data_IF_252305821508
#
_entry.id   IF_252305821508
#
_cell.length_a   1.000
_cell.length_b   1.000
_cell.length_c   1.000
_cell.angle_alpha   90.00
_cell.angle_beta   90.00
_cell.angle_gamma   90.00
#
_symmetry.space_group_name_H-M   'P 1'
#
loop_
_entity.id
_entity.type
_entity.pdbx_description
1 polymer ?
#
# COMPACT_ATOMS: atom_id res chain seq x y z
N UNK A 1 -12.31 23.66 -24.13
CA UNK A 1 -11.35 23.12 -22.93
C UNK A 1 -11.65 22.79 -22.45
N UNK A 2 -13.60 22.78 -21.41
CA UNK A 2 -13.72 22.38 -20.23
C UNK A 2 -14.68 20.95 -20.70
N UNK A 3 -14.88 21.12 -22.53
CA UNK A 3 -15.64 19.45 -23.21
C UNK A 3 -14.65 18.54 -23.68
N UNK A 4 -13.32 18.83 -23.66
CA UNK A 4 -12.27 17.72 -23.84
C UNK A 4 -12.10 16.38 -22.77
N UNK A 5 -11.93 17.48 -21.33
CA UNK A 5 -12.13 16.80 -20.20
C UNK A 5 -13.63 15.74 -19.72
N UNK A 6 -14.15 15.75 -20.67
CA UNK A 6 -15.43 14.67 -20.51
C UNK A 6 -15.60 14.19 -20.94
N UNK A 7 -15.32 13.96 -22.05
CA UNK A 7 -15.45 12.97 -23.11
C UNK A 7 -14.95 11.70 -23.10
N UNK A 8 -15.00 10.76 -23.09
CA UNK A 8 -14.00 9.30 -22.91
C UNK A 8 -12.91 9.26 -23.77
N UNK A 9 -11.92 9.06 -24.02
CA UNK A 9 -10.38 8.97 -24.49
C UNK A 9 -10.92 8.47 -26.27
N UNK A 10 -11.80 7.28 -25.97
CA UNK A 10 -12.27 6.49 -27.54
C UNK A 10 -13.04 7.40 -28.26
N UNK A 11 -13.61 8.58 -27.37
CA UNK A 11 -14.90 9.25 -28.61
C UNK A 11 -14.30 11.08 -28.50
N UNK A 12 -12.56 11.11 -28.31
CA UNK A 12 -11.99 12.20 -28.23
C UNK A 12 -11.96 12.28 -29.86
N UNK A 13 -12.45 12.91 -31.14
CA UNK A 13 -11.83 13.26 -32.31
C UNK A 13 -10.35 13.51 -32.37
N UNK A 14 -9.57 12.69 -32.82
CA UNK A 14 -8.26 12.65 -33.20
C UNK A 14 -7.56 13.86 -33.17
N UNK A 15 -7.85 14.31 -33.87
CA UNK A 15 -7.84 16.02 -34.43
C UNK A 15 -9.20 16.99 -34.18
N UNK A 16 -8.96 17.60 -33.03
CA UNK A 16 -9.66 19.22 -33.11
C UNK A 16 -8.50 20.53 -33.30
N UNK A 17 -8.08 20.91 -34.60
CA UNK A 17 -7.28 21.96 -34.38
C UNK A 17 -7.88 23.33 -33.73
N UNK A 18 -7.10 23.44 -32.77
CA UNK A 18 -7.25 25.32 -32.26
C UNK A 18 -5.96 25.53 -32.51
N UNK A 19 -6.26 25.96 -33.75
CA UNK A 19 -5.17 27.14 -34.50
C UNK A 19 -4.97 28.35 -33.73
N UNK A 20 -3.93 28.54 -32.60
CA UNK A 20 -3.70 29.26 -31.66
C UNK A 20 -2.09 29.38 -32.68
N UNK A 21 -1.97 29.77 -33.21
CA UNK A 21 -0.32 30.45 -34.02
C UNK A 21 0.55 30.22 -32.42
N UNK A 22 0.84 29.82 -31.47
CA UNK A 22 2.36 29.78 -30.98
C UNK A 22 3.33 30.07 -31.73
N UNK A 23 4.44 30.89 -31.55
CA UNK A 23 5.49 31.01 -32.12
C UNK A 23 6.31 29.48 -31.57
N UNK A 24 6.93 28.67 -32.59
CA UNK A 24 7.34 27.42 -32.51
C UNK A 24 8.86 27.17 -31.70
N UNK A 25 9.45 28.20 -32.01
CA UNK A 25 10.79 28.13 -31.30
C UNK A 25 10.76 28.29 -29.75
N UNK A 26 10.13 28.61 -28.93
CA UNK A 26 10.01 28.35 -27.69
C UNK A 26 9.62 27.42 -27.18
N UNK A 27 8.54 26.44 -27.55
CA UNK A 27 7.96 25.59 -26.60
C UNK A 27 8.91 24.63 -27.13
N UNK A 28 9.44 24.24 -28.54
CA UNK A 28 9.90 23.33 -29.15
C UNK A 28 11.37 23.09 -28.34
N UNK A 29 12.23 24.34 -27.61
CA UNK A 29 13.62 24.23 -26.67
C UNK A 29 12.77 23.52 -25.15
N UNK A 30 11.61 23.34 -24.94
CA UNK A 30 11.18 22.82 -23.16
C UNK A 30 11.10 22.10 -23.64
N UNK A 31 10.17 20.79 -24.59
CA UNK A 31 9.94 19.87 -24.86
C UNK A 31 11.07 18.25 -23.94
N UNK A 32 12.01 18.39 -23.92
CA UNK A 32 12.65 17.70 -23.15
C UNK A 32 12.89 18.00 -21.98
N UNK A 33 13.02 18.94 -21.39
CA UNK A 33 12.42 19.61 -19.84
C UNK A 33 11.56 19.43 -18.71
N UNK A 34 10.05 19.10 -20.06
CA UNK A 34 8.89 19.23 -19.61
C UNK A 34 8.67 17.22 -19.18
N UNK A 35 9.52 16.64 -20.74
CA UNK A 35 9.19 15.32 -20.82
C UNK A 35 10.13 14.64 -19.07
N UNK A 36 11.48 14.98 -19.48
CA UNK A 36 12.48 14.89 -18.24
C UNK A 36 11.26 15.13 -16.65
N UNK A 37 10.48 16.22 -16.68
CA UNK A 37 9.97 16.67 -15.10
C UNK A 37 9.15 16.00 -15.02
N UNK A 38 8.21 15.53 -15.65
CA UNK A 38 7.12 14.22 -16.25
C UNK A 38 7.21 12.96 -15.62
N UNK A 39 8.44 12.52 -16.19
CA UNK A 39 8.91 11.06 -15.66
C UNK A 39 9.76 11.39 -14.28
N UNK A 40 10.50 12.52 -14.40
CA UNK A 40 10.74 12.31 -12.38
C UNK A 40 9.64 12.22 -11.77
N UNK A 41 8.46 13.14 -11.52
CA UNK A 41 7.22 13.20 -10.73
C UNK A 41 6.90 11.73 -10.70
N UNK A 42 6.90 10.82 -12.20
CA UNK A 42 6.16 10.02 -12.16
C UNK A 42 6.92 8.62 -11.36
N UNK A 43 7.94 8.81 -11.69
CA UNK A 43 9.45 8.27 -10.58
C UNK A 43 8.84 8.30 -9.73
N UNK A 44 8.56 8.81 -8.57
CA UNK A 44 8.37 9.32 -7.26
C UNK A 44 6.94 8.87 -7.02
N UNK A 45 6.34 8.85 -7.64
CA UNK A 45 4.92 8.51 -7.44
C UNK A 45 4.64 7.12 -7.78
N UNK A 46 5.19 6.46 -8.59
CA UNK A 46 5.08 4.71 -8.30
C UNK A 46 6.39 4.08 -7.81
N UNK A 47 7.16 4.93 -7.37
CA UNK A 47 8.13 4.15 -6.25
C UNK A 47 7.19 4.48 -5.26
N UNK A 48 6.49 5.11 -4.49
CA UNK A 48 5.92 5.34 -3.23
C UNK A 48 4.60 4.73 -3.32
N UNK A 49 4.48 3.73 -4.93
CA UNK A 49 3.28 3.00 -4.43
C UNK A 49 2.37 3.23 -4.96
N UNK A 50 1.68 4.29 -5.82
CA UNK A 50 0.91 4.61 -6.10
C UNK A 50 0.36 3.68 -7.75
N UNK A 51 -0.58 3.57 -7.64
CA UNK A 51 -1.31 2.91 -9.16
C UNK A 51 -1.03 3.27 -10.66
N UNK A 52 -1.06 2.26 -11.28
CA UNK A 52 -0.18 2.81 -12.85
C UNK A 52 -1.25 3.65 -13.08
N UNK A 53 -2.11 3.87 -12.90
CA UNK A 53 -3.97 4.59 -13.58
C UNK A 53 -3.44 6.20 -13.22
N UNK A 54 -3.03 6.40 -11.40
CA UNK A 54 -3.28 7.67 -10.79
C UNK A 54 -1.74 8.23 -11.32
N UNK A 55 -0.41 7.72 -11.63
CA UNK A 55 0.47 8.00 -12.06
C UNK A 55 0.45 8.91 -13.17
N UNK A 56 -0.28 7.37 -14.21
CA UNK A 56 -0.32 8.43 -16.09
C UNK A 56 -1.51 9.38 -15.53
N UNK A 57 -2.19 9.29 -14.84
CA UNK A 57 -3.32 10.34 -14.57
C UNK A 57 -2.59 11.96 -13.93
N UNK A 58 -1.73 12.02 -13.42
CA UNK A 58 -0.03 12.76 -13.01
C UNK A 58 0.15 13.53 -14.00
N UNK A 59 1.21 12.52 -14.92
CA UNK A 59 1.71 12.67 -15.68
C UNK A 59 1.52 13.60 -16.72
N UNK A 60 -0.27 13.15 -17.78
CA UNK A 60 -0.72 13.81 -18.91
C UNK A 60 -1.33 15.07 -17.89
N UNK A 61 -1.78 15.25 -16.87
CA UNK A 61 -2.19 16.59 -16.13
C UNK A 61 -1.30 17.62 -16.06
N UNK A 62 0.56 17.36 -15.79
CA UNK A 62 1.65 17.72 -15.86
C UNK A 62 1.79 18.10 -17.28
N UNK A 63 2.02 17.17 -18.35
CA UNK A 63 2.41 17.58 -19.77
C UNK A 63 1.09 18.61 -20.56
N UNK A 64 0.07 18.94 -19.61
CA UNK A 64 -1.22 19.50 -20.55
C UNK A 64 -1.13 21.14 -19.47
N UNK A 65 -1.06 20.88 -18.33
CA UNK A 65 -0.47 22.15 -17.30
C UNK A 65 1.02 23.06 -18.79
N UNK A 66 1.91 22.27 -18.77
CA UNK A 66 2.97 22.67 -19.87
C UNK A 66 2.54 23.13 -21.10
N UNK A 67 1.39 22.57 -21.52
CA UNK A 67 0.69 22.99 -23.21
C UNK A 67 1.14 22.39 -24.27
N UNK A 68 1.81 20.78 -23.08
CA UNK A 68 2.23 19.51 -24.09
C UNK A 68 1.00 18.62 -24.62
N UNK A 69 0.53 19.12 -25.50
CA UNK A 69 -0.78 18.38 -25.99
C UNK A 69 -0.21 16.79 -27.17
N UNK A 70 -0.93 16.27 -27.34
CA UNK A 70 -0.96 14.62 -27.32
C UNK A 70 0.69 14.35 -26.99
N UNK A 71 0.21 14.19 -25.65
CA UNK A 71 1.43 13.21 -25.14
C UNK A 71 0.52 12.00 -24.61
N UNK A 72 1.40 10.68 -24.62
CA UNK A 72 1.03 9.70 -24.18
C UNK A 72 2.30 8.86 -23.20
N UNK A 73 1.59 8.72 -21.44
CA UNK A 73 2.35 8.28 -20.75
C UNK A 73 1.99 6.74 -20.95
N UNK A 74 3.14 5.83 -20.86
CA UNK A 74 3.04 4.39 -20.21
C UNK A 74 3.43 4.00 -18.88
N UNK A 75 2.80 3.80 -18.23
CA UNK A 75 3.46 3.46 -16.72
C UNK A 75 3.31 1.74 -16.63
N UNK A 76 4.69 0.99 -16.64
CA UNK A 76 4.38 -0.49 -16.43
C UNK A 76 5.42 -0.56 -14.89
N UNK A 77 5.57 -1.45 -14.25
CA UNK A 77 6.07 -2.06 -12.81
C UNK A 77 7.05 -1.17 -12.60
N UNK A 78 8.49 -1.02 -13.77
CA UNK A 78 9.82 -0.61 -13.11
C UNK A 78 10.07 0.10 -14.50
N UNK A 79 9.21 0.36 -15.45
CA UNK A 79 9.42 1.48 -16.44
C UNK A 79 7.82 2.32 -16.62
N UNK A 80 8.85 3.53 -17.09
CA UNK A 80 7.64 5.14 -17.02
C UNK A 80 8.22 5.56 -18.73
N UNK A 81 7.57 5.36 -19.19
CA UNK A 81 7.90 6.14 -20.59
C UNK A 81 6.79 7.58 -20.75
N UNK A 82 7.44 8.68 -21.29
CA UNK A 82 5.95 9.29 -22.18
C UNK A 82 6.71 9.76 -23.50
N UNK A 83 5.99 9.76 -24.23
CA UNK A 83 5.92 10.23 -25.69
C UNK A 83 4.78 11.24 -26.22
N UNK A 84 5.75 12.33 -26.43
CA UNK A 84 5.22 13.28 -27.04
C UNK A 84 4.77 13.73 -28.96
N UNK A 85 3.91 13.96 -29.39
CA UNK A 85 3.93 13.76 -31.38
C UNK A 85 3.67 15.61 -31.25
N UNK A 86 4.93 16.25 -31.16
CA UNK A 86 4.25 17.95 -32.13
C UNK A 86 3.00 18.00 -32.90
N UNK A 87 3.09 17.36 -33.60
CA UNK A 87 2.64 17.22 -34.93
C UNK A 87 2.28 16.00 -35.34
N UNK A 88 1.44 15.86 -36.97
CA UNK A 88 1.86 14.23 -37.59
C UNK A 88 2.33 14.11 -38.49
N UNK A 89 3.43 15.12 -38.85
CA UNK A 89 4.52 15.27 -39.80
C UNK A 89 5.97 15.04 -38.79
N UNK A 90 5.88 15.90 -37.83
CA UNK A 90 6.90 15.48 -37.06
C UNK A 90 7.63 13.79 -36.14
N UNK A 91 8.49 13.56 -36.46
CA UNK A 91 8.97 12.03 -35.50
C UNK A 91 8.32 13.01 -33.59
N UNK A 92 8.27 10.93 -33.10
CA UNK A 92 7.60 11.73 -31.79
C UNK A 92 8.68 11.68 -30.80
N UNK A 93 9.20 12.82 -29.91
CA UNK A 93 9.38 12.78 -28.84
C UNK A 93 9.33 11.79 -27.59
N UNK A 94 10.17 10.70 -27.45
CA UNK A 94 10.22 9.90 -26.70
C UNK A 94 11.33 10.02 -25.57
N UNK A 95 11.17 9.81 -23.92
CA UNK A 95 11.48 9.70 -22.90
C UNK A 95 11.47 8.75 -22.25
N UNK A 96 12.00 7.83 -21.39
CA UNK A 96 12.41 6.41 -20.54
C UNK A 96 13.06 6.93 -19.29
N UNK A 97 12.31 6.37 -18.32
CA UNK A 97 13.09 6.92 -16.94
C UNK A 97 12.69 4.85 -16.32
N UNK A 98 13.72 4.70 -15.68
CA UNK A 98 13.55 3.30 -14.87
C UNK A 98 13.52 3.38 -13.51
N UNK A 99 12.55 2.92 -13.29
CA UNK A 99 12.15 3.18 -11.02
C UNK A 99 13.00 1.72 -10.52
N UNK A 100 14.05 1.99 -9.97
CA UNK A 100 14.80 1.35 -9.89
C UNK A 100 14.45 0.30 -7.80
N UNK A 101 14.38 1.88 -7.45
CA UNK A 101 14.08 1.69 -5.77
C UNK A 101 12.37 2.06 -5.76
N UNK A 102 11.93 1.45 -4.45
CA UNK A 102 10.97 1.86 -3.61
C UNK A 102 11.20 2.36 -2.50
N UNK A 103 10.14 3.34 -2.33
CA UNK A 103 10.68 3.76 -0.57
C UNK A 103 8.59 3.72 0.12
N UNK A 104 8.68 3.83 0.92
CA UNK A 104 7.32 3.88 1.93
C UNK A 104 7.25 5.10 2.25
N UNK A 105 7.94 6.95 1.68
CA UNK A 105 7.60 7.52 2.41
C UNK A 105 6.50 8.64 1.87
N UNK A 106 5.12 8.51 2.60
CA UNK A 106 4.22 9.11 2.60
C UNK A 106 4.00 10.51 2.77
N UNK A 107 4.92 10.89 3.26
CA UNK A 107 5.22 12.79 3.74
C UNK A 107 5.86 13.15 2.29
N UNK A 108 6.78 12.25 1.60
CA UNK A 108 7.11 12.81 0.06
C UNK A 108 6.10 12.43 -0.72
N UNK A 109 5.65 11.65 -0.82
CA UNK A 109 4.31 11.14 -1.37
C UNK A 109 3.47 12.47 -1.27
N UNK A 110 2.75 13.48 -0.67
CA UNK A 110 1.72 14.13 -0.09
C UNK A 110 2.45 15.41 -0.41
N UNK A 111 3.62 15.46 -0.81
CA UNK A 111 4.45 16.75 -0.94
C UNK A 111 5.17 16.64 -2.61
N UNK A 112 4.71 15.69 -3.26
CA UNK A 112 4.57 15.46 -4.70
C UNK A 112 3.27 15.80 -5.57
N UNK A 113 2.10 14.89 -4.65
CA UNK A 113 0.92 15.45 -5.10
C UNK A 113 0.54 17.05 -5.31
N UNK A 114 1.28 17.74 -4.00
CA UNK A 114 0.71 19.12 -3.91
C UNK A 114 1.55 19.74 -4.98
N UNK A 115 2.58 19.22 -5.13
CA UNK A 115 3.19 19.78 -6.10
C UNK A 115 2.99 19.65 -7.65
N UNK A 116 2.06 18.74 -8.04
CA UNK A 116 1.27 18.43 -9.09
C UNK A 116 0.31 18.84 -9.22
N UNK A 117 -0.69 19.34 -8.13
CA UNK A 117 -1.55 20.25 -8.25
C UNK A 117 -1.67 21.55 -8.60
N UNK A 118 -0.16 22.12 -7.75
CA UNK A 118 0.04 23.52 -8.13
C UNK A 118 0.55 23.64 -9.58
N UNK A 119 1.54 22.85 -10.18
CA UNK A 119 1.68 22.91 -11.79
C UNK A 119 0.06 22.56 -12.34
N UNK A 120 -0.93 21.53 -12.43
CA UNK A 120 -2.31 21.93 -12.75
C UNK A 120 -3.01 23.10 -12.96
N UNK A 121 -3.11 23.34 -11.69
CA UNK A 121 -3.10 24.88 -11.22
C UNK A 121 -2.43 26.32 -12.31
N UNK A 122 -1.36 25.52 -12.75
CA UNK A 122 -0.80 26.29 -14.03
C UNK A 122 -0.13 27.70 -12.88
N UNK A 123 0.43 27.68 -11.71
CA UNK A 123 0.81 28.12 -10.54
C UNK A 123 2.47 27.81 -10.83
N UNK A 124 2.91 27.86 -11.44
CA UNK A 124 4.41 27.26 -10.69
C UNK A 124 4.92 26.99 -12.42
N UNK A 125 6.34 27.70 -12.68
CA UNK A 125 6.49 27.81 -14.30
C UNK A 125 7.94 26.40 -13.91
N UNK A 126 8.65 25.74 -15.03
CA UNK A 126 9.08 24.88 -15.09
C UNK A 126 10.56 24.46 -13.67
N UNK A 127 11.18 25.88 -13.96
CA UNK A 127 11.89 25.87 -13.28
C UNK A 127 11.87 26.06 -11.88
N UNK A 128 10.50 26.60 -11.68
CA UNK A 128 10.70 26.59 -9.67
C UNK A 128 9.94 24.65 -9.37
N UNK A 129 9.59 24.17 -10.44
CA UNK A 129 9.19 23.03 -10.31
C UNK A 129 9.93 21.79 -10.05
N UNK A 130 11.12 22.22 -10.53
CA UNK A 130 12.80 21.33 -10.90
C UNK A 130 12.77 22.04 -9.37
N UNK A 131 13.14 23.14 -8.85
CA UNK A 131 13.36 23.35 -7.52
C UNK A 131 12.78 22.99 -6.64
N UNK A 132 11.55 22.62 -6.31
CA UNK A 132 10.43 22.41 -5.14
C UNK A 132 10.91 20.65 -5.56
N UNK A 133 10.77 20.17 -6.58
CA UNK A 133 11.05 18.66 -6.77
C UNK A 133 12.27 18.42 -6.16
N UNK A 134 13.47 19.03 -6.19
CA UNK A 134 14.87 18.93 -5.86
C UNK A 134 14.60 18.94 -4.02
N UNK A 135 13.78 20.05 -3.70
CA UNK A 135 13.46 19.89 -2.24
C UNK A 135 12.82 18.75 -1.69
N UNK A 136 12.03 18.34 -2.73
CA UNK A 136 11.39 17.43 -1.71
C UNK A 136 12.37 15.86 -1.67
N UNK A 137 12.66 16.24 -2.78
CA UNK A 137 14.07 14.64 -2.58
C UNK A 137 14.98 14.74 -1.78
N UNK A 138 15.18 16.11 -1.05
CA UNK A 138 16.30 16.31 -0.11
C UNK A 138 15.58 16.35 1.19
N UNK A 139 14.10 15.90 1.35
CA UNK A 139 13.85 16.50 2.39
C UNK A 139 14.08 15.23 3.66
N UNK A 140 14.27 15.15 5.05
CA UNK A 140 14.52 14.43 5.49
C UNK A 140 13.52 13.90 6.15
N UNK A 141 13.28 12.60 6.46
CA UNK A 141 12.26 11.67 7.08
C UNK A 141 11.59 12.30 8.30
N UNK A 142 10.36 12.29 8.62
CA UNK A 142 10.00 12.76 9.52
C UNK A 142 10.32 12.04 11.12
N UNK A 143 10.34 10.89 11.00
CA UNK A 143 10.75 10.43 12.21
C UNK A 143 12.20 9.96 12.15
N UNK A 144 13.09 9.64 13.11
CA UNK A 144 14.26 9.43 13.35
C UNK A 144 14.38 7.95 13.75
N UNK A 145 15.37 7.22 13.46
CA UNK A 145 15.34 6.00 13.31
C UNK A 145 14.80 4.88 14.69
N UNK A 146 15.38 5.68 15.95
CA UNK A 146 15.01 4.85 16.98
C UNK A 146 13.50 4.56 17.10
N UNK A 147 12.76 5.59 16.74
CA UNK A 147 11.08 5.47 17.07
C UNK A 147 10.57 4.36 15.66
N UNK A 148 11.38 4.51 14.43
CA UNK A 148 10.62 3.59 13.41
C UNK A 148 10.96 2.29 14.40
N UNK A 149 11.63 1.84 14.62
CA UNK A 149 12.51 0.82 15.34
C UNK A 149 11.44 0.26 16.59
N UNK A 150 11.02 1.16 17.41
CA UNK A 150 9.95 1.71 18.18
C UNK A 150 8.76 1.12 17.52
N UNK A 151 8.38 1.44 16.08
CA UNK A 151 7.18 1.22 15.62
C UNK A 151 6.74 -0.02 15.25
N UNK A 152 8.21 -0.77 14.72
CA UNK A 152 8.48 -1.83 14.40
C UNK A 152 7.67 -3.00 15.54
N UNK A 153 7.83 -2.83 17.01
CA UNK A 153 8.32 -3.47 17.48
C UNK A 153 6.67 -3.54 18.24
N UNK A 154 6.34 -2.09 18.14
CA UNK A 154 4.97 -2.15 18.69
C UNK A 154 4.03 -2.42 17.80
N UNK A 155 3.93 -2.23 16.55
CA UNK A 155 3.00 -2.99 15.64
C UNK A 155 3.14 -4.79 15.99
N UNK A 156 4.19 -5.06 15.61
CA UNK A 156 4.47 -6.16 16.10
C UNK A 156 3.65 -6.83 17.52
N UNK A 157 3.78 -6.36 18.92
CA UNK A 157 3.64 -6.45 19.83
C UNK A 157 1.76 -6.09 19.54
N UNK A 158 1.55 -5.08 19.47
CA UNK A 158 -0.41 -4.98 19.35
C UNK A 158 -0.60 -6.16 18.43
N UNK A 159 -0.15 -6.41 17.60
CA UNK A 159 -0.87 -7.80 16.48
C UNK A 159 -0.88 -8.97 17.51
N UNK A 160 0.04 -9.24 18.81
CA UNK A 160 -0.75 -10.53 19.40
C UNK A 160 -1.34 -10.06 20.08
N UNK A 161 -1.91 -9.22 20.38
CA UNK A 161 -3.35 -8.59 21.08
C UNK A 161 -4.87 -9.25 20.52
N UNK A 162 -4.57 -8.41 19.30
CA UNK A 162 -5.50 -8.48 17.81
C UNK A 162 -5.50 -10.54 18.06
N UNK A 163 -4.69 -11.01 17.63
CA UNK A 163 -4.72 -12.53 17.91
C UNK A 163 -5.03 -13.10 18.76
N UNK A 164 -4.51 -12.92 20.15
CA UNK A 164 -3.91 -13.36 21.02
C UNK A 164 -5.91 -13.50 22.12
N UNK A 165 -6.08 -11.71 21.92
CA UNK A 165 -7.42 -11.24 22.59
C UNK A 165 -7.61 -11.43 23.99
N UNK A 166 -6.58 -11.56 24.95
CA UNK A 166 -6.40 -11.37 26.44
C UNK A 166 -5.48 -10.69 27.24
N UNK A 167 -5.79 -10.31 28.05
CA UNK A 167 -5.13 -9.32 29.06
C UNK A 167 -4.84 -10.14 30.26
N UNK A 168 -4.41 -11.13 30.23
CA UNK A 168 -3.83 -11.34 31.36
C UNK A 168 -2.51 -10.93 31.43
N UNK A 169 -1.46 -11.60 32.76
CA UNK A 169 -0.20 -11.36 33.07
C UNK A 169 0.69 -11.77 32.06
N UNK A 170 0.48 -12.83 31.48
CA UNK A 170 1.43 -13.55 30.67
C UNK A 170 1.21 -12.79 28.99
N UNK A 171 0.23 -11.86 28.83
CA UNK A 171 0.04 -11.30 27.30
C UNK A 171 1.18 -10.54 27.46
N UNK A 172 1.35 -9.96 28.38
CA UNK A 172 2.47 -8.54 28.01
C UNK A 172 4.12 -9.43 27.73
N UNK A 173 4.28 -10.56 28.42
CA UNK A 173 5.77 -11.65 27.92
C UNK A 173 5.41 -11.51 26.24
N UNK A 174 4.27 -12.33 26.05
CA UNK A 174 3.67 -12.46 24.73
C UNK A 174 4.09 -11.36 23.66
N UNK A 175 3.53 -9.69 24.24
CA UNK A 175 3.55 -8.77 23.28
C UNK A 175 5.22 -8.64 23.25
N UNK A 176 6.20 -8.59 24.63
CA UNK A 176 7.35 -8.32 25.10
C UNK A 176 8.26 -9.20 23.76
N UNK A 177 7.83 -10.54 24.07
CA UNK A 177 8.80 -11.21 23.01
C UNK A 177 8.33 -11.04 21.48
N UNK A 178 7.35 -10.71 21.01
CA UNK A 178 6.71 -10.18 19.60
C UNK A 178 7.78 -8.91 19.37
N UNK A 179 7.39 -8.01 20.30
CA UNK A 179 8.20 -6.90 20.12
C UNK A 179 9.51 -6.56 20.16
N UNK A 180 10.10 -7.19 20.37
CA UNK A 180 11.79 -7.93 20.77
C UNK A 180 12.25 -8.64 19.19
N UNK A 181 11.12 -9.74 18.93
CA UNK A 181 11.60 -10.50 17.95
C UNK A 181 11.43 -9.79 16.33
N UNK A 182 10.47 -9.06 16.47
CA UNK A 182 10.29 -7.92 15.36
C UNK A 182 11.27 -6.71 14.54
N UNK A 183 12.03 -6.32 16.18
CA UNK A 183 13.09 -5.21 15.82
C UNK A 183 14.07 -6.03 15.41
N UNK A 184 14.22 -7.36 16.08
CA UNK A 184 15.81 -8.22 15.82
C UNK A 184 15.54 -8.14 14.12
N UNK A 185 14.67 -8.98 13.45
CA UNK A 185 14.30 -9.40 12.21
C UNK A 185 14.59 -8.07 11.48
N UNK A 186 13.72 -6.92 11.62
CA UNK A 186 13.99 -5.79 11.26
C UNK A 186 15.67 -5.24 11.12
N UNK A 187 16.12 -5.00 12.33
CA UNK A 187 17.76 -5.30 12.09
C UNK A 187 18.69 -6.33 11.37
N UNK A 188 18.38 -7.29 11.40
CA UNK A 188 18.94 -8.50 10.21
C UNK A 188 18.54 -8.11 9.13
N UNK A 189 17.06 -8.19 8.60
CA UNK A 189 16.84 -8.01 7.49
C UNK A 189 17.59 -6.32 6.71
N UNK A 190 17.87 -5.73 7.76
CA UNK A 190 17.96 -4.26 7.22
C UNK A 190 19.79 -4.25 6.79
N UNK A 191 20.62 -5.03 8.34
CA UNK A 191 21.95 -5.74 7.90
C UNK A 191 22.22 -6.51 6.55
N UNK A 192 21.41 -7.12 5.68
CA UNK A 192 21.20 -7.89 5.13
C UNK A 192 21.08 -7.11 3.46
N UNK A 193 20.11 -6.35 3.83
CA UNK A 193 19.88 -5.24 2.97
C UNK A 193 21.24 -4.16 1.99
N UNK A 194 21.79 -3.79 3.72
CA UNK A 194 23.34 -3.18 3.70
C UNK A 194 24.00 -3.71 2.88
N UNK A 195 24.86 -5.02 2.63
CA UNK A 195 24.96 -6.04 1.92
C UNK A 195 24.44 -6.16 0.24
N UNK A 196 23.87 -5.61 -0.18
CA UNK A 196 23.35 -5.38 -1.30
C UNK A 196 22.46 -6.84 -1.93
N UNK A 197 22.16 -7.88 -0.96
CA UNK A 197 21.26 -9.04 -1.18
C UNK A 197 19.46 -8.20 -1.43
N UNK A 198 19.11 -9.31 -2.67
CA UNK A 198 17.82 -9.17 -2.76
C UNK A 198 16.55 -9.29 -1.78
N UNK A 199 15.98 -8.47 -1.82
CA UNK A 199 14.68 -8.22 -1.00
C UNK A 199 13.66 -9.65 -0.60
N UNK A 200 13.88 -10.57 -0.89
CA UNK A 200 13.40 -12.15 -0.43
C UNK A 200 14.42 -12.28 0.36
N UNK A 201 15.50 -12.44 -0.04
CA UNK A 201 16.22 -12.88 1.73
C UNK A 201 16.27 -12.13 2.57
N UNK A 202 15.88 -10.77 2.24
CA UNK A 202 15.74 -10.17 3.63
C UNK A 202 14.20 -10.30 4.39
N UNK A 203 12.97 -11.00 3.92
CA UNK A 203 12.36 -11.04 4.11
C UNK A 203 12.15 -12.68 4.75
N UNK A 204 13.00 -13.57 4.49
CA UNK A 204 13.61 -14.66 4.98
C UNK A 204 14.17 -14.38 6.11
N UNK A 205 15.09 -14.04 6.73
CA UNK A 205 15.96 -13.56 7.48
C UNK A 205 15.12 -12.98 8.77
N UNK A 206 14.53 -11.67 8.00
CA UNK A 206 13.45 -11.26 8.97
C UNK A 206 12.22 -11.63 9.37
N UNK A 207 11.96 -12.62 9.00
CA UNK A 207 10.98 -14.01 9.47
C UNK A 207 11.55 -14.53 10.71
N UNK A 208 12.70 -15.11 10.81
CA UNK A 208 13.00 -16.27 11.33
C UNK A 208 13.01 -15.72 12.91
N UNK A 209 13.57 -14.49 13.58
CA UNK A 209 13.38 -14.24 15.16
C UNK A 209 12.00 -14.12 15.95
N UNK A 210 10.87 -14.35 14.53
CA UNK A 210 9.55 -13.95 15.11
C UNK A 210 9.32 -15.25 15.84
N UNK A 211 9.58 -16.70 14.40
CA UNK A 211 9.77 -17.97 14.79
C UNK A 211 9.85 -18.70 16.06
N UNK A 212 11.92 -17.77 16.04
CA UNK A 212 12.66 -18.32 16.81
C UNK A 212 12.32 -17.94 18.80
N UNK A 213 11.47 -17.17 18.62
CA UNK A 213 10.95 -16.64 20.19
C UNK A 213 10.22 -17.32 20.39
N UNK A 214 9.20 -17.93 19.07
CA UNK A 214 7.63 -18.58 19.53
C UNK A 214 7.67 -19.76 20.06
N UNK A 215 8.85 -20.49 19.01
CA UNK A 215 9.41 -21.49 19.67
C UNK A 215 10.45 -21.83 21.28
N UNK A 216 11.09 -20.73 21.56
CA UNK A 216 11.95 -20.73 22.19
C UNK A 216 10.63 -20.02 23.34
N UNK A 217 9.66 -20.00 23.25
CA UNK A 217 9.07 -20.01 24.39
C UNK A 217 7.77 -21.24 24.66
N UNK A 218 7.73 -22.10 23.82
CA UNK A 218 6.93 -23.27 23.55
C UNK A 218 7.49 -24.02 24.09
N UNK A 219 9.10 -24.15 24.73
CA UNK A 219 9.88 -25.52 25.18
C UNK A 219 9.63 -24.39 27.20
N UNK A 220 9.18 -23.55 27.50
CA UNK A 220 8.61 -23.57 28.92
C UNK A 220 7.19 -23.78 29.31
N UNK A 221 7.18 -24.34 30.30
CA UNK A 221 5.80 -24.97 31.08
C UNK A 221 5.42 -23.72 31.43
N UNK A 222 5.35 -22.17 31.23
CA UNK A 222 4.66 -21.26 31.22
C UNK A 222 3.34 -21.09 30.65
N UNK A 223 3.01 -22.56 29.56
CA UNK A 223 1.87 -22.18 28.94
C UNK A 223 1.73 -20.97 27.90
N UNK A 224 3.01 -20.45 27.32
CA UNK A 224 2.90 -18.68 26.81
C UNK A 224 2.52 -19.55 25.12
N UNK A 225 1.75 -18.54 24.77
CA UNK A 225 1.21 -19.06 23.36
C UNK A 225 2.51 -18.51 22.14
N UNK A 226 3.23 -18.98 21.87
CA UNK A 226 4.61 -19.12 21.22
C UNK A 226 3.80 -18.98 19.51
N UNK A 227 2.87 -19.05 19.63
CA UNK A 227 1.99 -19.19 17.83
C UNK A 227 1.22 -17.58 17.83
N UNK A 228 1.21 -17.21 19.15
CA UNK A 228 0.86 -15.69 18.96
C UNK A 228 1.64 -15.03 18.96
N UNK A 229 2.79 -15.28 18.80
CA UNK A 229 3.96 -14.13 19.33
C UNK A 229 4.74 -14.44 17.67
N UNK A 230 4.81 -15.25 16.99
CA UNK A 230 5.43 -15.80 15.38
C UNK A 230 3.97 -14.86 14.80
N UNK A 231 3.12 -15.28 14.75
CA UNK A 231 1.57 -14.32 14.60
C UNK A 231 2.25 -12.94 14.24
N UNK A 232 2.27 -12.37 15.42
CA UNK A 232 2.50 -10.97 15.77
C UNK A 232 3.32 -10.17 15.18
N UNK A 233 4.91 -10.89 15.72
CA UNK A 233 6.24 -11.03 14.18
C UNK A 233 5.86 -10.65 12.93
N UNK A 234 4.98 -11.56 12.55
CA UNK A 234 4.74 -11.66 10.91
C UNK A 234 4.01 -10.50 10.34
N UNK A 235 3.14 -9.65 11.11
CA UNK A 235 2.49 -8.50 10.69
C UNK A 235 3.18 -7.79 10.13
N UNK A 236 4.15 -7.00 10.34
CA UNK A 236 5.28 -6.22 10.11
C UNK A 236 5.69 -6.67 8.81
N UNK A 237 5.79 -7.91 8.51
CA UNK A 237 6.06 -8.34 7.11
C UNK A 237 5.05 -8.27 5.80
N UNK A 238 4.28 -8.41 6.08
CA UNK A 238 2.86 -9.06 5.42
C UNK A 238 3.10 -7.85 4.12
N UNK A 239 2.91 -8.24 2.81
CA UNK A 239 3.28 -7.23 1.71
C UNK A 239 1.56 -6.80 1.31
N UNK A 240 0.95 -6.21 2.68
CA UNK A 240 -0.41 -5.98 2.24
C UNK A 240 -0.80 -4.79 0.77
N UNK A 241 0.25 -3.48 1.14
CA UNK A 241 0.35 -2.46 0.21
C UNK A 241 0.18 -2.99 -1.78
N UNK A 242 1.33 -4.19 -1.64
CA UNK A 242 1.75 -4.45 -2.51
C UNK A 242 0.74 -5.31 -3.26
N UNK A 243 -0.59 -6.09 -2.20
CA UNK A 243 -1.25 -6.17 -2.59
C UNK A 243 -2.95 -5.86 -3.09
N UNK A 244 -2.90 -4.38 -2.68
CA UNK A 244 -3.99 -3.56 -2.89
C UNK A 244 -3.40 -3.17 -3.92
N UNK A 245 -2.33 -2.78 -4.22
CA UNK A 245 -1.98 -2.41 -5.61
C UNK A 245 -1.76 -3.13 -6.59
N UNK A 246 -1.75 -4.14 -6.93
CA UNK A 246 -1.95 -5.08 -7.36
C UNK A 246 -3.21 -5.58 -8.18
N UNK A 247 -4.02 -5.71 -7.15
CA UNK A 247 -5.71 -5.90 -7.61
C UNK A 247 -6.05 -4.48 -7.81
N UNK A 248 -5.62 -3.24 -7.78
CA UNK A 248 -6.12 -2.00 -8.67
C UNK A 248 -5.64 -2.03 -9.73
N UNK A 249 -4.65 -1.86 -9.80
CA UNK A 249 -3.75 -1.95 -11.64
C UNK A 249 -4.74 -3.08 -12.28
N UNK A 250 -4.86 -4.20 -11.92
CA UNK A 250 -5.79 -5.28 -12.50
C UNK A 250 -6.86 -4.76 -12.59
N UNK A 251 -7.58 -4.05 -12.25
CA UNK A 251 -9.03 -3.96 -12.11
C UNK A 251 -9.21 -2.86 -12.66
N UNK A 252 -7.95 -1.34 -13.21
CA UNK A 252 -8.22 -0.40 -13.95
C UNK A 252 -7.65 -1.20 -15.45
N UNK A 253 -6.96 -2.58 -16.09
CA UNK A 253 -6.26 -2.57 -16.88
C UNK A 253 -5.15 -2.74 -17.41
N UNK A 254 -4.26 -2.48 -16.37
CA UNK A 254 -2.45 -2.12 -16.19
C UNK A 254 -2.24 -3.64 -15.71
N UNK A 255 -2.47 -4.91 -16.63
CA UNK A 255 -2.45 -6.30 -16.78
C UNK A 255 -1.00 -6.14 -16.09
N UNK A 256 -0.01 -6.22 -16.84
CA UNK A 256 1.43 -6.52 -16.82
C UNK A 256 2.06 -5.57 -15.57
N UNK A 257 1.22 -4.86 -15.25
CA UNK A 257 1.66 -4.16 -13.90
C UNK A 257 1.00 -4.84 -12.58
N UNK A 258 0.15 -4.87 -12.59
CA UNK A 258 -1.05 -6.59 -11.69
C UNK A 258 0.15 -7.42 -11.69
N UNK A 259 0.30 -8.38 -12.57
CA UNK A 259 1.00 -9.60 -12.39
C UNK A 259 2.38 -9.54 -11.76
N UNK A 260 3.08 -8.10 -12.18
CA UNK A 260 4.66 -8.29 -12.18
C UNK A 260 4.57 -7.86 -10.40
N UNK A 261 3.55 -6.83 -9.79
CA UNK A 261 3.37 -6.77 -8.31
C UNK A 261 2.41 -7.89 -7.84
N UNK A 262 1.77 -8.66 -8.40
CA UNK A 262 1.27 -10.00 -7.49
C UNK A 262 2.75 -10.92 -7.40
N UNK A 263 3.18 -10.91 -8.44
CA UNK A 263 4.53 -12.05 -8.63
C UNK A 263 5.51 -11.81 -7.12
N UNK A 264 5.63 -10.33 -7.37
CA UNK A 264 6.56 -9.54 -6.00
C UNK A 264 5.86 -9.84 -5.02
N UNK A 265 4.61 -9.82 -4.57
CA UNK A 265 3.82 -10.61 -3.54
C UNK A 265 4.45 -12.05 -3.06
N UNK A 266 4.56 -12.62 -4.02
CA UNK A 266 4.07 -13.84 -4.08
C UNK A 266 5.83 -14.33 -3.62
N UNK A 267 6.90 -13.74 -4.30
CA UNK A 267 8.11 -13.84 -3.64
C UNK A 267 8.24 -13.34 -2.23
N UNK A 268 7.55 -12.28 -1.88
CA UNK A 268 7.85 -11.59 -0.60
C UNK A 268 7.18 -12.70 0.40
N UNK A 269 6.31 -13.11 0.04
CA UNK A 269 5.56 -14.50 1.02
C UNK A 269 6.04 -15.60 1.07
N UNK A 270 6.55 -15.93 0.12
CA UNK A 270 7.57 -17.10 0.13
C UNK A 270 8.98 -17.01 0.87
N UNK A 271 9.03 -15.64 0.72
CA UNK A 271 10.58 -15.57 1.44
C UNK A 271 10.13 -15.30 3.50
N UNK A 272 9.09 -14.71 3.65
CA UNK A 272 8.65 -14.92 4.56
C UNK A 272 7.98 -16.67 5.50
N UNK A 273 7.59 -17.72 4.40
CA UNK A 273 7.72 -18.68 4.98
C UNK A 273 8.67 -19.82 4.83
N UNK A 274 9.65 -19.69 4.02
CA UNK A 274 10.95 -20.02 4.27
C UNK A 274 11.76 -20.01 5.39
N UNK A 275 11.57 -18.82 5.37
CA UNK A 275 11.99 -18.15 7.29
C UNK A 275 11.97 -18.68 8.33
N UNK A 276 9.94 -18.75 8.35
CA UNK A 276 9.23 -19.47 9.46
C UNK A 276 9.58 -20.68 9.54
N UNK A 277 9.65 -21.60 8.12
CA UNK A 277 9.44 -22.82 7.74
C UNK A 277 11.09 -23.53 8.50
N UNK A 278 11.90 -23.01 8.03
CA UNK A 278 13.78 -22.81 8.42
C UNK A 278 13.62 -23.39 10.11
N UNK A 279 13.28 -21.94 10.89
CA UNK A 279 13.06 -22.46 12.42
C UNK A 279 12.16 -23.25 13.00
N UNK A 280 10.62 -23.43 12.29
CA UNK A 280 9.71 -24.83 12.82
C UNK A 280 10.48 -25.71 12.43
N UNK A 281 11.23 -26.12 11.40
CA UNK A 281 11.60 -27.64 11.40
C UNK A 281 12.97 -27.93 12.33
N UNK A 282 13.13 -26.85 12.54
CA UNK A 282 14.54 -27.29 13.79
C UNK A 282 13.64 -27.39 15.04
N UNK A 283 13.01 -26.50 15.36
CA UNK A 283 12.00 -27.23 16.51
C UNK A 283 11.26 -27.69 16.51
N UNK A 284 10.83 -28.71 15.53
CA UNK A 284 9.81 -29.60 16.07
C UNK A 284 10.94 -30.66 15.99
N UNK A 285 12.26 -30.62 15.43
CA UNK A 285 13.42 -31.44 15.86
C UNK A 285 13.84 -31.48 17.27
N UNK A 286 13.71 -30.60 17.76
CA UNK A 286 13.85 -30.19 19.36
C UNK A 286 12.78 -31.11 20.15
N UNK A 287 11.19 -31.09 19.70
CA UNK A 287 10.34 -31.56 20.62
C UNK A 287 9.44 -29.94 21.06
N UNK A 288 9.84 -29.25 20.37
CA UNK A 288 8.71 -27.44 20.52
C UNK A 288 7.32 -28.36 20.48
N UNK A 289 6.73 -28.10 21.48
CA UNK A 289 5.12 -28.15 21.84
C UNK A 289 4.12 -27.25 21.14
N UNK A 290 4.64 -26.80 20.00
CA UNK A 290 3.48 -25.83 19.12
C UNK A 290 2.22 -26.81 18.80
N UNK A 291 1.18 -26.19 19.22
CA UNK A 291 -0.18 -26.93 19.05
C UNK A 291 -0.87 -26.32 17.85
N UNK A 292 -1.36 -26.70 16.54
CA UNK A 292 -2.31 -26.45 15.44
C UNK A 292 -3.32 -25.72 15.88
N UNK A 293 -3.90 -26.74 16.88
CA UNK A 293 -5.14 -26.65 17.71
C UNK A 293 -5.82 -25.68 19.01
N UNK A 294 -4.53 -24.88 18.75
CA UNK A 294 -4.31 -23.89 19.98
C UNK A 294 -5.11 -22.37 19.08
N UNK A 295 -6.50 -22.27 19.81
CA UNK A 295 -7.29 -21.73 19.14
C UNK A 295 -6.27 -19.97 19.11
N UNK A 296 -6.02 -19.61 17.95
CA UNK A 296 -5.54 -17.91 18.25
C UNK A 296 -6.36 -16.89 18.63
N UNK A 297 -7.95 -17.76 18.51
CA UNK A 297 -8.80 -16.39 19.21
C UNK A 297 -8.98 -16.93 20.52
N UNK A 298 -8.58 -16.17 21.22
CA UNK A 298 -9.10 -16.62 22.92
C UNK A 298 -10.21 -15.87 23.33
N UNK A 299 -10.98 -15.69 24.44
CA UNK A 299 -11.96 -14.75 24.59
C UNK A 299 -11.71 -13.69 23.72
N UNK A 300 -12.86 -13.34 23.00
CA UNK A 300 -12.80 -12.23 22.13
C UNK A 300 -13.68 -10.69 23.44
N UNK A 301 -12.43 -9.95 22.84
CA UNK A 301 -12.38 -8.93 24.07
C UNK A 301 -12.35 -7.35 23.17
N UNK A 302 -13.54 -6.81 22.15
CA UNK A 302 -13.81 -6.04 21.82
C UNK A 302 -12.78 -5.05 22.05
N UNK A 303 -13.00 -3.96 23.08
CA UNK A 303 -12.23 -2.91 23.48
C UNK A 303 -10.98 -3.38 23.42
N UNK A 304 -10.27 -4.21 23.87
CA UNK A 304 -8.65 -4.28 23.59
C UNK A 304 -8.52 -4.59 22.47
N UNK A 305 -9.23 -5.70 21.95
CA UNK A 305 -9.02 -5.41 20.21
C UNK A 305 -9.03 -3.96 19.24
N UNK A 306 -10.02 -3.50 19.38
CA UNK A 306 -10.28 -1.72 19.12
C UNK A 306 -8.97 -1.05 19.25
N UNK A 307 -8.44 -1.41 20.57
CA UNK A 307 -7.01 -0.47 21.45
C UNK A 307 -5.45 -0.94 20.67
N UNK A 308 -5.79 -2.53 20.55
CA UNK A 308 -4.74 -3.01 19.73
C UNK A 308 -4.58 -2.61 18.37
N UNK A 309 -5.71 -2.60 17.49
CA UNK A 309 -6.03 -1.79 15.98
C UNK A 309 -5.71 -0.34 15.94
N UNK A 310 -5.84 0.01 16.82
CA UNK A 310 -5.44 1.52 17.23
C UNK A 310 -3.79 1.62 17.04
N UNK A 311 -3.20 1.07 18.23
CA UNK A 311 -1.67 1.18 18.21
C UNK A 311 -1.01 0.86 17.13
N UNK A 312 -1.18 -0.64 16.41
CA UNK A 312 -1.21 -1.30 15.47
C UNK A 312 -0.93 -0.64 13.98
N UNK A 313 -1.76 0.41 14.10
CA UNK A 313 -2.21 1.23 12.88
C UNK A 313 -1.48 2.26 12.76
N UNK A 314 -1.30 3.11 14.22
CA UNK A 314 -0.39 4.68 14.53
C UNK A 314 1.04 3.76 14.17
N UNK A 315 1.50 2.57 15.22
CA UNK A 315 2.70 2.21 14.62
C UNK A 315 2.80 2.31 12.72
N UNK A 316 2.32 1.43 12.23
CA UNK A 316 2.32 1.13 10.90
C UNK A 316 2.10 2.71 9.84
N UNK A 317 1.36 3.43 9.89
CA UNK A 317 1.82 4.84 9.62
C UNK A 317 2.66 5.64 9.60
N UNK A 318 3.49 5.21 11.21
CA UNK A 318 4.51 5.64 11.46
C UNK A 318 5.74 5.18 10.34
N UNK A 319 5.73 3.60 10.05
CA UNK A 319 6.84 3.12 9.26
C UNK A 319 6.62 3.21 7.99
N UNK A 320 5.57 3.73 7.50
CA UNK A 320 5.17 4.15 6.31
C UNK A 320 5.54 5.91 6.06
N UNK A 321 6.09 6.64 7.15
CA UNK A 321 6.45 7.66 7.38
C UNK A 321 5.12 8.65 6.84
N UNK A 322 4.02 8.04 7.27
CA UNK A 322 3.00 9.64 7.18
C UNK A 322 3.13 10.51 8.33
N UNK A 323 2.79 11.54 7.62
CA UNK A 323 2.70 12.80 8.36
C UNK A 323 1.93 13.05 9.80
N UNK A 324 2.19 13.49 10.75
CA UNK A 324 1.48 13.35 12.13
C UNK A 324 0.56 13.77 12.26
N UNK A 325 0.29 14.99 11.47
CA UNK A 325 -1.24 15.13 11.43
C UNK A 325 -2.04 14.95 10.97
N UNK A 326 -1.71 13.70 9.91
CA UNK A 326 -2.75 12.77 9.54
C UNK A 326 -3.02 11.43 9.68
N UNK A 327 -2.24 10.94 11.38
CA UNK A 327 -2.04 9.97 11.90
C UNK A 327 -3.39 9.94 12.89
N UNK A 328 -4.19 10.94 13.18
CA UNK A 328 -5.46 10.45 13.86
C UNK A 328 -6.49 10.27 12.81
N UNK A 329 -6.38 10.73 11.98
CA UNK A 329 -7.69 10.20 10.63
C UNK A 329 -7.24 8.59 9.94
N UNK A 330 -5.94 8.00 10.14
CA UNK A 330 -6.08 7.31 9.91
C UNK A 330 -6.10 5.98 10.66
N UNK A 331 -6.20 5.95 12.29
CA UNK A 331 -6.41 5.74 12.70
C UNK A 331 -7.93 5.60 12.81
N UNK A 332 -8.62 6.77 13.08
CA UNK A 332 -9.58 6.50 13.05
C UNK A 332 -10.44 5.50 11.95
N UNK A 333 -9.71 5.97 11.02
CA UNK A 333 -10.09 5.16 9.91
C UNK A 333 -10.01 3.09 9.70
N UNK A 334 -8.90 3.21 10.73
CA UNK A 334 -9.04 1.70 11.59
C UNK A 334 -9.61 1.42 12.10
N UNK A 335 -10.31 2.45 12.96
CA UNK A 335 -11.22 1.57 13.88
C UNK A 335 -12.63 2.01 13.08
N UNK A 336 -12.88 2.40 11.97
CA UNK A 336 -14.26 2.00 11.52
C UNK A 336 -13.90 0.68 10.90
N UNK A 337 -13.00 0.29 9.83
CA UNK A 337 -12.72 -0.89 9.56
C UNK A 337 -12.98 -2.13 10.53
N UNK A 338 -12.07 -1.86 12.24
CA UNK A 338 -12.06 -2.97 12.65
C UNK A 338 -13.13 -3.14 13.66
N UNK A 339 -14.00 -2.11 13.68
CA UNK A 339 -15.37 -2.64 14.01
C UNK A 339 -16.44 -3.23 13.19
N UNK A 340 -15.92 -2.69 12.02
CA UNK A 340 -16.99 -3.27 11.28
C UNK A 340 -16.69 -4.97 10.97
N UNK A 341 -15.54 -5.32 10.43
CA UNK A 341 -15.34 -6.91 10.57
C UNK A 341 -15.62 -7.50 11.96
N UNK A 342 -15.33 -6.63 13.64
CA UNK A 342 -16.04 -7.40 14.59
C UNK A 342 -17.27 -7.69 14.79
N UNK A 343 -18.41 -6.57 14.32
CA UNK A 343 -19.49 -6.74 14.31
C UNK A 343 -19.93 -7.84 13.27
N UNK A 344 -19.85 -7.73 12.39
CA UNK A 344 -19.65 -9.07 11.08
C UNK A 344 -19.34 -9.95 11.17
N UNK A 345 -18.17 -10.02 11.47
CA UNK A 345 -17.70 -11.62 11.95
C UNK A 345 -18.05 -12.39 13.38
N UNK A 346 -17.91 -11.53 14.40
CA UNK A 346 -18.04 -12.33 15.77
C UNK A 346 -19.61 -12.12 15.87
N UNK A 347 -20.19 -10.55 15.76
CA UNK A 347 -21.52 -10.57 16.25
C UNK A 347 -23.34 -11.67 14.96
N UNK A 348 -22.97 -11.17 13.83
CA UNK A 348 -23.72 -11.55 13.03
C UNK A 348 -23.13 -13.15 12.11
N UNK A 349 -22.19 -13.42 12.84
CA UNK A 349 -21.55 -14.64 11.97
C UNK A 349 -21.15 -14.72 10.57
N UNK A 350 -20.77 -13.54 10.12
CA UNK A 350 -20.72 -13.79 8.75
C UNK A 350 -18.90 -13.77 8.70
N UNK A 351 -19.03 -15.26 7.16
CA UNK A 351 -17.22 -15.57 7.54
C UNK A 351 -16.56 -14.32 6.92
N UNK A 352 -15.67 -15.01 7.38
CA UNK A 352 -13.79 -13.56 7.73
C UNK A 352 -13.77 -13.28 6.37
N UNK A 353 -14.05 -13.68 5.37
CA UNK A 353 -13.42 -13.22 3.99
C UNK A 353 -14.40 -12.14 3.32
N UNK A 354 -15.70 -12.40 3.63
CA UNK A 354 -16.72 -11.10 3.20
C UNK A 354 -16.33 -10.40 4.29
N UNK A 355 -16.60 -10.13 5.74
CA UNK A 355 -16.34 -9.44 7.13
C UNK A 355 -15.25 -8.53 6.75
N UNK A 356 -13.96 -9.20 6.21
CA UNK A 356 -12.68 -8.53 5.64
C UNK A 356 -13.10 -7.38 4.23
N UNK A 357 -13.86 -8.01 3.59
CA UNK A 357 -14.10 -7.11 2.33
C UNK A 357 -15.00 -6.34 2.80
N UNK A 358 -15.90 -6.03 3.48
CA UNK A 358 -17.00 -4.85 3.56
C UNK A 358 -16.07 -4.12 4.36
N UNK A 359 -15.37 -4.18 5.66
CA UNK A 359 -14.62 -3.88 6.17
C UNK A 359 -13.47 -2.73 5.86
N UNK A 360 -12.91 -3.34 4.71
CA UNK A 360 -12.03 -3.01 4.08
C UNK A 360 -12.50 -2.10 2.64
N UNK A 361 -14.33 -1.86 2.32
CA UNK A 361 -15.02 -1.24 1.96
C UNK A 361 -15.13 -0.06 2.11
N UNK A 362 -14.76 0.16 3.49
CA UNK A 362 -15.60 1.18 4.44
C UNK A 362 -14.07 2.19 4.47
N UNK A 363 -13.24 1.33 4.80
CA UNK A 363 -11.86 1.88 4.77
C UNK A 363 -11.49 2.80 3.71
N UNK A 364 -11.93 2.17 2.58
CA UNK A 364 -11.34 2.44 1.07
C UNK A 364 -12.42 3.72 1.09
N UNK A 365 -13.61 3.63 1.12
CA UNK A 365 -14.34 4.90 1.32
C UNK A 365 -13.91 6.28 1.97
N UNK A 366 -13.89 6.04 3.23
CA UNK A 366 -13.87 6.78 3.98
C UNK A 366 -12.42 7.63 4.02
N UNK A 367 -11.21 6.65 3.44
CA UNK A 367 -9.94 6.76 3.17
C UNK A 367 -9.85 7.85 1.88
N UNK A 368 -10.48 7.56 1.01
CA UNK A 368 -10.71 8.25 -0.53
C UNK A 368 -11.64 9.96 -0.45
N UNK A 369 -12.32 9.62 0.72
CA UNK A 369 -12.97 10.98 1.00
C UNK A 369 -12.19 11.58 1.71
N UNK A 370 -11.65 11.46 3.17
CA UNK A 370 -10.18 12.31 3.12
C UNK A 370 -9.92 12.71 2.52
N UNK A 371 -9.40 11.69 1.78
CA UNK A 371 -8.03 12.13 0.69
C UNK A 371 -8.29 13.36 -0.30
N UNK A 372 -9.64 12.66 -0.55
CA UNK A 372 -10.09 14.05 -1.63
C UNK A 372 -10.05 15.65 -1.00
N UNK A 373 -11.05 15.47 0.57
CA UNK A 373 -11.21 16.71 1.38
C UNK A 373 -9.71 17.59 1.81
N UNK A 374 -8.68 16.67 1.87
CA UNK A 374 -7.49 17.57 1.71
C UNK A 374 -6.36 17.28 0.54
N UNK A 375 -7.15 16.96 -0.33
CA UNK A 375 -5.85 17.31 -1.56
C UNK A 375 -4.80 16.36 -1.85
N UNK A 376 -5.09 15.33 -1.22
CA UNK A 376 -3.66 14.30 -0.95
C UNK A 376 -4.39 12.79 -1.56
N UNK A 377 -3.04 11.95 -1.79
CA UNK A 377 -3.09 10.70 -2.09
C UNK A 377 -4.16 10.32 -0.95
N UNK A 378 -4.73 8.86 -1.85
CA UNK A 378 -5.49 8.26 -0.20
C UNK A 378 -4.66 6.86 0.19
N UNK A 379 -3.80 6.79 -0.11
CA UNK A 379 -2.86 5.34 -0.13
C UNK A 379 -2.27 6.00 1.83
N UNK A 380 -1.91 7.13 2.01
CA UNK A 380 -1.75 7.47 3.82
C UNK A 380 -2.57 6.96 4.88
N UNK A 381 -3.85 7.23 4.18
CA UNK A 381 -4.99 6.81 5.22
C UNK A 381 -5.68 5.81 5.02
N UNK A 382 -5.47 4.74 3.98
CA UNK A 382 -5.99 3.20 3.78
C UNK A 382 -4.87 2.26 3.90
N UNK A 383 -3.29 2.15 3.80
CA UNK A 383 -2.77 1.73 3.78
C UNK A 383 -2.11 0.98 4.79
N UNK A 384 -1.90 1.93 5.87
CA UNK A 384 -1.89 1.59 7.47
C UNK A 384 -3.42 1.06 8.07
N UNK A 385 -4.37 2.06 7.78
CA UNK A 385 -5.26 1.04 8.33
C UNK A 385 -6.50 -0.46 7.79
N UNK A 386 -5.38 -0.79 6.82
CA UNK A 386 -6.30 -2.14 6.67
C UNK A 386 -4.95 -2.81 7.41
N UNK A 387 -4.24 -2.74 8.19
CA UNK A 387 -3.10 -2.95 8.77
C UNK A 387 -3.62 -4.27 9.63
N UNK A 388 -4.49 -3.89 10.36
CA UNK A 388 -5.76 -4.73 11.49
C UNK A 388 -6.44 -6.15 10.64
N UNK A 389 -6.70 -5.63 9.48
CA UNK A 389 -7.76 -6.79 8.62
C UNK A 389 -6.45 -7.60 7.86
N UNK A 390 -4.95 -8.08 8.34
CA UNK A 390 -4.29 -8.99 7.40
C UNK A 390 -4.34 -10.10 7.55
N UNK A 391 -4.32 -10.91 6.81
CA UNK A 391 -4.49 -12.63 7.27
C UNK A 391 -3.47 -12.86 8.05
N UNK A 392 -2.78 -12.53 8.82
CA UNK A 392 -1.52 -12.87 9.36
C UNK A 392 -1.84 -14.56 10.04
N UNK A 393 -2.90 -14.84 10.80
CA UNK A 393 -3.21 -15.93 11.67
C UNK A 393 -3.36 -17.25 10.67
N UNK A 394 -3.83 -16.78 9.94
CA UNK A 394 -4.23 -17.70 8.53
C UNK A 394 -2.85 -18.41 7.38
N UNK A 395 -2.41 -17.35 7.43
CA UNK A 395 -1.06 -17.26 7.07
C UNK A 395 0.49 -18.20 8.10
N UNK A 396 0.41 -18.45 9.52
CA UNK A 396 1.10 -18.50 10.44
C UNK A 396 0.32 -20.23 10.16
N UNK A 397 -0.79 -20.27 10.58
CA UNK A 397 -1.92 -21.35 10.26
C UNK A 397 -1.33 -22.68 9.61
N UNK A 398 -1.44 -21.93 8.14
CA UNK A 398 -0.83 -22.68 6.66
C UNK A 398 0.54 -22.98 6.98
N UNK A 399 1.38 -22.75 7.52
CA UNK A 399 2.84 -22.94 7.64
C UNK A 399 3.28 -24.00 8.55
N UNK A 400 2.19 -23.60 9.63
CA UNK A 400 2.91 -24.67 11.10
C UNK A 400 1.90 -26.16 10.63
N UNK A 401 1.23 -26.17 9.65
CA UNK A 401 0.32 -27.17 9.44
C UNK A 401 0.97 -28.01 8.65
N UNK A 402 1.55 -27.70 7.36
CA UNK A 402 2.83 -27.34 6.39
C UNK A 402 4.24 -28.39 7.11
N UNK A 403 4.81 -27.42 8.02
CA UNK A 403 6.19 -27.90 9.37
C UNK A 403 5.74 -29.14 9.89
N UNK A 404 4.23 -29.52 9.76
CA UNK A 404 3.81 -30.59 10.92
C UNK A 404 3.71 -31.99 10.36
N UNK A 405 3.79 -31.28 8.37
CA UNK A 405 2.98 -32.85 7.73
C UNK A 405 1.70 -32.70 7.38
N UNK A 406 1.33 -31.97 7.74
CA UNK A 406 -0.25 -31.89 7.71
C UNK A 406 -0.81 -31.10 6.21
N UNK A 407 -0.07 -31.28 4.97
CA UNK A 407 -0.31 -31.20 3.39
C UNK A 407 -1.60 -29.97 3.19
N UNK A 408 -2.05 -30.93 3.53
CA UNK A 408 -3.85 -30.55 3.06
C UNK A 408 -4.67 -29.34 4.29
N UNK A 409 -4.28 -29.69 5.20
CA UNK A 409 -4.50 -28.46 6.16
C UNK A 409 -3.82 -27.52 5.59
N UNK A 410 -2.78 -27.80 5.60
CA UNK A 410 -1.81 -26.44 5.37
C UNK A 410 -1.97 -25.64 3.98
N UNK A 411 -2.15 -26.53 2.74
CA UNK A 411 -3.21 -25.79 2.02
C UNK A 411 -3.98 -25.20 2.08
N UNK A 412 -5.25 -25.40 2.68
CA UNK A 412 -6.36 -24.93 2.67
C UNK A 412 -6.29 -23.44 3.66
N UNK A 413 -5.27 -23.60 4.66
CA UNK A 413 -5.22 -22.54 5.44
C UNK A 413 -4.66 -21.28 4.42
N UNK A 414 -3.31 -21.55 3.69
CA UNK A 414 -3.17 -20.74 2.71
C UNK A 414 -4.07 -20.17 1.84
N UNK A 415 -5.08 -21.17 1.43
CA UNK A 415 -5.95 -20.61 0.25
C UNK A 415 -6.60 -19.56 1.01
N UNK A 416 -7.17 -19.90 2.73
CA UNK A 416 -7.80 -18.93 3.05
C UNK A 416 -7.41 -17.59 3.14
N UNK A 417 -6.47 -17.83 3.56
CA UNK A 417 -5.41 -16.32 3.38
C UNK A 417 -5.20 -15.56 2.43
N UNK A 418 -5.57 -16.35 1.46
CA UNK A 418 -5.15 -15.27 0.13
C UNK A 418 -6.30 -15.29 -0.40
N UNK A 419 -7.57 -15.70 -0.17
CA UNK A 419 -8.46 -15.41 -0.47
C UNK A 419 -8.94 -13.95 0.77
N UNK A 420 -8.87 -13.85 1.91
CA UNK A 420 -8.90 -12.70 2.64
C UNK A 420 -8.20 -11.69 2.19
N UNK A 421 -6.97 -11.59 1.52
CA UNK A 421 -6.30 -10.67 1.49
C UNK A 421 -6.68 -9.93 -0.11
N UNK A 422 -7.35 -11.30 -1.00
CA UNK A 422 -8.13 -10.66 -2.25
C UNK A 422 -9.29 -9.82 -1.69
N UNK A 423 -10.12 -10.60 -0.83
CA UNK A 423 -11.51 -9.17 -0.80
C UNK A 423 -10.95 -8.15 0.02
N UNK A 424 -10.11 -8.31 1.15
CA UNK A 424 -9.46 -7.05 1.73
C UNK A 424 -9.15 -6.05 0.06
N UNK A 425 -8.41 -6.36 -0.71
CA UNK A 425 -7.75 -5.71 -1.44
C UNK A 425 -9.17 -5.33 -2.98
N UNK A 426 -9.65 -6.19 -3.15
CA UNK A 426 -11.11 -5.60 -3.75
C UNK A 426 -12.04 -4.91 -2.93
N UNK A 427 -12.01 -4.87 -1.51
CA UNK A 427 -13.24 -4.00 -0.73
C UNK A 427 -12.16 -2.99 -0.74
N UNK A 428 -11.33 -2.68 -0.95
CA UNK A 428 -10.90 -1.15 -0.49
C UNK A 428 -10.87 -0.33 -1.99
N UNK A 429 -10.86 -1.07 -2.94
CA UNK A 429 -10.60 -0.22 -4.50
C UNK A 429 -11.94 0.11 -4.34
N UNK A 430 -12.86 -0.94 -4.50
CA UNK A 430 -14.36 -1.29 -4.79
C UNK A 430 -15.10 0.14 -3.67
N UNK A 431 -14.96 0.57 -2.35
CA UNK A 431 -15.11 1.58 -1.35
C UNK A 431 -14.39 2.78 -2.17
N UNK A 432 -13.38 2.87 -2.62
CA UNK A 432 -12.65 4.00 -3.30
C UNK A 432 -14.07 4.66 -4.34
N UNK A 433 -13.74 3.71 -5.47
CA UNK A 433 -15.11 3.61 -6.54
C UNK A 433 -16.01 4.02 -6.34
N UNK A 434 -16.89 3.76 -5.23
CA UNK A 434 -18.42 4.19 -4.42
C UNK A 434 -17.84 5.45 -4.05
N UNK A 435 -16.56 6.13 -3.38
CA UNK A 435 -16.26 7.47 -3.26
C UNK A 435 -16.66 8.47 -3.89
N UNK A 436 -16.00 7.96 -5.66
CA UNK A 436 -15.61 8.59 -6.53
C UNK A 436 -17.23 9.15 -7.24
N UNK A 437 -18.03 7.92 -6.89
CA UNK A 437 -19.52 7.39 -7.79
C UNK A 437 -20.19 9.05 -6.90
N UNK A 438 -20.36 9.35 -5.47
CA UNK A 438 -21.06 10.32 -5.00
C UNK A 438 -20.12 11.61 -5.10
N UNK A 439 -18.51 11.75 -5.07
CA UNK A 439 -18.30 12.77 -5.71
C UNK A 439 -18.77 13.71 -7.22
N UNK A 440 -19.45 12.54 -7.85
CA UNK A 440 -19.53 12.48 -9.49
C UNK A 440 -21.20 13.67 -9.51
N UNK A 441 -21.80 13.64 -8.09
CA UNK A 441 -22.85 13.92 -8.40
C UNK A 441 -22.82 15.22 -8.42
N UNK A 442 -23.97 15.74 -9.95
CA UNK A 442 -23.75 17.34 -10.18
C UNK A 442 -24.94 17.83 -9.03
N UNK A 443 -24.48 19.05 -8.36
CA UNK A 443 -24.60 20.04 -7.24
C UNK A 443 -24.24 20.25 -6.11
N UNK A 444 -23.25 19.29 -5.76
CA UNK A 444 -22.36 19.44 -4.02
C UNK A 444 -21.27 19.85 -4.43
N UNK A 445 -20.51 19.50 -5.29
CA UNK A 445 -18.82 20.21 -5.83
C UNK A 445 -18.41 21.22 -6.35
N UNK A 446 -19.58 22.13 -6.89
CA UNK A 446 -19.35 23.89 -7.80
C UNK A 446 -19.67 24.63 -7.16
N UNK A 447 -20.07 24.56 -5.25
CA UNK A 447 -20.06 25.25 -4.28
C UNK A 447 -18.71 25.21 -3.71
N UNK A 448 -17.98 24.31 -3.37
CA UNK A 448 -16.98 24.43 -2.33
C UNK A 448 -15.51 24.33 -3.16
N UNK A 449 -15.38 24.06 -4.44
CA UNK A 449 -14.02 24.06 -4.96
C UNK A 449 -14.00 24.99 -5.59
N UNK A 450 -13.12 26.02 -5.77
CA UNK A 450 -12.30 27.09 -7.03
C UNK A 450 -11.38 26.20 -7.21
N UNK A 451 -11.57 25.46 -8.81
CA UNK A 451 -10.70 25.15 -9.70
C UNK A 451 -9.15 24.20 -8.93
N UNK A 452 -9.00 23.26 -8.13
CA UNK A 452 -8.00 22.06 -8.30
C UNK A 452 -8.84 20.86 -9.25
N UNK A 453 -8.72 20.89 -10.06
CA UNK A 453 -8.71 19.92 -11.36
C UNK A 453 -7.12 18.75 -11.33
N UNK A 454 -8.07 18.17 -9.94
CA UNK A 454 -6.61 16.57 -10.20
C UNK A 454 -7.32 15.97 -11.56
N UNK A 455 -6.00 16.10 -12.61
CA UNK A 455 -6.51 15.57 -14.15
C UNK A 455 -7.32 14.27 -13.75
N UNK A 456 -8.38 14.32 -14.44
CA UNK A 456 -9.16 12.99 -14.84
C UNK A 456 -8.58 11.77 -15.23
N UNK A 457 -8.64 10.47 -14.43
CA UNK A 457 -7.80 9.44 -14.85
C UNK A 457 -8.15 9.06 -16.49
N UNK A 458 -7.25 8.33 -16.65
CA UNK A 458 -7.35 7.99 -18.38
C UNK A 458 -8.69 7.27 -18.35
N UNK A 459 -9.12 7.22 -19.49
CA UNK A 459 -9.92 6.56 -19.57
C UNK A 459 -10.12 4.73 -19.49
N UNK A 460 -11.14 4.45 -18.32
CA UNK A 460 -11.23 3.18 -18.36
C UNK A 460 -10.82 2.19 -19.00
N UNK A 461 -10.32 1.65 -19.50
CA UNK A 461 -10.40 0.06 -20.30
C UNK A 461 -12.03 -0.48 -20.44
N UNK A 462 -12.95 0.24 -20.67
CA UNK A 462 -14.36 -0.72 -20.63
C UNK A 462 -14.59 -1.71 -22.14
N UNK A 463 -14.57 -2.59 -22.01
CA UNK A 463 -15.58 -3.51 -22.87
C UNK A 463 -16.76 -2.44 -23.72
N UNK A 464 -16.79 -1.94 -24.68
CA UNK A 464 -17.18 -1.53 -25.44
C UNK A 464 -18.37 -2.70 -25.96
N UNK A 465 -19.97 -3.00 -25.41
CA UNK A 465 -21.14 -3.34 -26.15
C UNK A 465 -21.20 -2.56 -27.23
#
# INVERSE_FOLDING_TARGET
MRTLLRTPMAERPAFERTARELHPSAVGRNIPRILDLTLRIGELLLASGEAAEDVEAAMLGIAHAYRLDHCEPQVTFTLISVSHQPSLTEAPVTADRVVRRRTSDYTRLAAVYRLVADITAEQVSINDAYRRLARIRRNRHPYPVWLLALATGLLAGAATFLVGGQLDGKAWLVFGSAFVASVLGDRLASLIAHRGLPEFYQFVVGAMPAAAFGIALSFNDWHLRGSVVITGGLFALLPGRAMVAAVQDGLTGFYITAAARLLEVVYLVAGIVIGVMLVLYVGVNFNARLRPDESLIGSVDPPLQLAAAMVLTAAFAMLLQTDRRTLPLVVLNSCIGWSTYGVLAYNAGISPIVSTGIAAGLVGLFGQLTARYRYASALPYVTAAIGPLMPGSALYLGMLSLAQGHASAGLVSITRAAAIAMALAIGVNLGGEVARLFMKAPGAADRLAPQLLVPRRAAKRTRGF
#
